data_IF_095575311390
#
_entry.id   IF_095575311390
#
_cell.length_a   1.000
_cell.length_b   1.000
_cell.length_c   1.000
_cell.angle_alpha   90.00
_cell.angle_beta   90.00
_cell.angle_gamma   90.00
#
_symmetry.space_group_name_H-M   'P 1'
#
loop_
_entity.id
_entity.type
_entity.pdbx_description
1 polymer ?
#
# COMPACT_ATOMS: atom_id res chain seq x y z
N UNK A 1 7.24 -4.68 3.64
CA UNK A 1 7.09 -3.61 2.59
C UNK A 1 7.86 -2.47 2.68
N UNK A 2 7.90 -1.34 1.72
CA UNK A 2 8.08 0.24 2.20
C UNK A 2 8.03 1.12 3.16
N UNK A 3 6.35 0.49 3.34
CA UNK A 3 5.56 1.06 4.37
C UNK A 3 5.93 0.70 5.44
N UNK A 4 6.13 -0.51 5.98
CA UNK A 4 7.00 -0.97 7.39
C UNK A 4 8.20 -0.09 7.93
N UNK A 5 8.98 -0.60 7.08
CA UNK A 5 10.35 -0.22 6.95
C UNK A 5 10.38 1.78 7.28
N UNK A 6 9.29 2.44 6.49
CA UNK A 6 9.33 3.91 6.90
C UNK A 6 8.50 4.08 8.31
N UNK A 7 7.76 3.15 8.99
CA UNK A 7 6.86 3.47 9.80
C UNK A 7 7.72 2.80 11.15
N UNK A 8 8.76 2.13 11.24
CA UNK A 8 8.92 1.48 12.07
C UNK A 8 10.26 2.31 12.66
N UNK A 9 10.50 3.24 12.09
CA UNK A 9 11.84 4.16 12.23
C UNK A 9 11.24 5.70 12.38
N UNK A 10 11.76 6.69 13.12
CA UNK A 10 11.80 7.90 13.14
C UNK A 10 12.54 8.82 12.80
N UNK A 11 13.99 7.81 12.18
CA UNK A 11 14.97 8.65 11.81
C UNK A 11 14.91 9.25 9.98
N UNK A 12 14.99 10.37 9.99
CA UNK A 12 14.83 10.60 8.70
C UNK A 12 15.89 9.99 7.62
N UNK A 13 17.16 9.79 7.75
CA UNK A 13 17.79 9.12 6.92
C UNK A 13 17.23 7.46 6.61
N UNK A 14 16.74 6.91 7.40
CA UNK A 14 16.85 5.49 7.35
C UNK A 14 15.39 5.66 6.44
N UNK A 15 14.41 6.36 6.63
CA UNK A 15 13.04 6.35 5.69
C UNK A 15 13.76 6.77 4.42
N UNK A 16 14.49 7.70 4.05
CA UNK A 16 15.16 7.73 2.91
C UNK A 16 15.59 7.02 2.52
N UNK A 17 16.57 6.42 2.99
CA UNK A 17 17.10 4.77 2.23
C UNK A 17 16.05 3.46 2.24
N UNK A 18 15.34 3.45 2.97
CA UNK A 18 14.10 2.50 2.63
C UNK A 18 13.41 2.43 1.37
N UNK A 19 12.78 3.90 0.92
CA UNK A 19 12.76 4.72 -0.41
C UNK A 19 13.36 4.62 -1.39
N UNK A 20 15.01 4.74 -0.80
CA UNK A 20 15.69 4.30 -2.11
C UNK A 20 16.13 3.03 -2.30
N UNK A 21 15.92 2.13 -1.27
CA UNK A 21 16.19 0.60 -1.58
C UNK A 21 14.58 -0.10 -2.12
N UNK A 22 13.80 0.74 -2.06
CA UNK A 22 12.28 0.47 -2.92
C UNK A 22 12.28 0.62 -4.07
N UNK A 23 12.82 1.85 -4.59
CA UNK A 23 12.65 2.46 -5.85
C UNK A 23 13.81 1.60 -6.35
N UNK A 24 14.72 0.77 -6.14
CA UNK A 24 15.90 0.58 -6.69
C UNK A 24 15.04 -1.49 -7.40
N UNK A 25 14.18 -1.63 -6.85
CA UNK A 25 13.68 -3.08 -6.65
C UNK A 25 12.30 -3.15 -7.55
N UNK A 26 11.36 -2.03 -6.93
CA UNK A 26 10.00 -2.34 -7.39
C UNK A 26 10.33 -1.55 -8.95
N UNK A 27 9.03 -2.51 -9.68
CA UNK A 27 8.52 -2.34 -10.88
C UNK A 27 7.96 -0.63 -10.68
N UNK A 28 7.91 0.00 -12.50
CA UNK A 28 8.11 1.35 -12.49
C UNK A 28 6.54 2.15 -12.07
N UNK A 29 5.61 1.17 -12.61
CA UNK A 29 4.36 1.54 -12.22
C UNK A 29 4.25 1.12 -10.60
N UNK A 30 4.41 0.10 -9.61
CA UNK A 30 4.30 0.14 -8.49
C UNK A 30 5.15 1.39 -7.99
N UNK A 31 6.46 1.86 -7.92
CA UNK A 31 7.02 2.92 -7.95
C UNK A 31 6.16 4.24 -7.92
N UNK A 32 5.76 4.36 -9.20
CA UNK A 32 4.19 5.41 -9.37
C UNK A 32 3.04 5.46 -8.70
N UNK A 33 2.85 4.36 -7.86
CA UNK A 33 1.84 3.94 -7.08
C UNK A 33 2.70 4.93 -5.71
N UNK A 34 3.50 4.05 -5.18
CA UNK A 34 4.57 4.61 -3.98
C UNK A 34 4.19 5.51 -3.89
N UNK A 35 5.37 6.30 -4.92
CA UNK A 35 5.37 8.00 -4.93
C UNK A 35 3.74 8.66 -4.62
N UNK A 36 3.23 7.80 -5.50
CA UNK A 36 1.49 8.74 -5.11
C UNK A 36 1.36 8.89 -3.54
N UNK A 37 0.98 7.71 -2.90
CA UNK A 37 0.47 7.59 -1.89
C UNK A 37 1.53 8.64 -1.03
N UNK A 38 3.06 8.15 -1.01
CA UNK A 38 4.04 8.84 -0.16
C UNK A 38 4.12 10.51 0.07
N UNK A 39 3.25 11.07 -0.79
CA UNK A 39 3.69 12.21 -1.07
C UNK A 39 2.23 13.02 -0.56
N UNK A 40 1.09 11.54 0.19
CA UNK A 40 -0.11 12.17 0.40
C UNK A 40 -1.26 12.48 -0.55
N UNK A 41 -1.01 11.90 -2.06
CA UNK A 41 -2.26 11.81 -2.56
C UNK A 41 -2.72 10.51 -2.58
N UNK A 42 -4.49 10.15 -2.16
CA UNK A 42 -5.17 9.25 -2.31
C UNK A 42 -6.73 9.60 -2.32
N UNK A 43 -7.46 8.46 -2.79
CA UNK A 43 -8.38 8.31 -2.68
C UNK A 43 -9.18 9.14 -1.16
N UNK A 44 -10.76 9.74 -1.53
CA UNK A 44 -11.21 9.73 -0.42
C UNK A 44 -12.36 8.94 0.09
N UNK A 45 -11.66 8.47 1.38
CA UNK A 45 -13.26 7.87 1.70
C UNK A 45 -14.22 6.96 0.87
N UNK A 46 -13.64 5.60 0.26
CA UNK A 46 -13.57 4.73 -0.76
C UNK A 46 -15.36 3.99 -0.23
N UNK A 47 -15.05 3.72 0.68
CA UNK A 47 -16.35 2.77 1.92
C UNK A 47 -16.47 3.82 3.10
N UNK A 48 -18.40 3.66 3.73
CA UNK A 48 -18.33 4.42 4.72
C UNK A 48 -17.87 3.28 5.67
N UNK A 49 -17.40 4.31 7.00
CA UNK A 49 -16.89 3.41 8.07
C UNK A 49 -17.95 2.59 9.17
N UNK A 50 -19.27 3.11 9.26
CA UNK A 50 -20.14 2.11 9.72
C UNK A 50 -20.10 0.76 8.88
N UNK A 51 -20.49 0.46 7.41
CA UNK A 51 -20.33 -0.58 6.88
C UNK A 51 -18.94 -1.49 7.02
N UNK A 52 -17.76 -0.77 6.61
CA UNK A 52 -16.68 -1.31 7.71
C UNK A 52 -16.69 -1.63 8.82
N UNK A 53 -17.01 -1.21 9.71
CA UNK A 53 -17.48 -1.67 10.96
C UNK A 53 -17.86 -3.01 11.37
N UNK A 54 -19.21 -2.74 10.63
CA UNK A 54 -20.19 -4.31 10.42
C UNK A 54 -19.80 -5.44 10.44
N UNK A 55 -18.93 -5.34 8.51
CA UNK A 55 -18.24 -6.32 7.89
C UNK A 55 -17.36 -6.56 8.38
N UNK A 56 -16.36 -6.33 9.40
CA UNK A 56 -15.60 -6.72 10.21
C UNK A 56 -16.13 -7.21 11.46
N UNK A 57 -17.11 -7.36 12.13
CA UNK A 57 -17.57 -7.80 13.35
C UNK A 57 -17.94 -9.17 12.68
N UNK A 58 -18.42 -9.32 11.45
CA UNK A 58 -19.58 -10.61 10.66
C UNK A 58 -18.38 -11.33 10.46
N UNK A 59 -17.07 -10.54 9.70
CA UNK A 59 -16.43 -11.12 9.48
C UNK A 59 -14.78 -11.91 9.92
N UNK A 60 -14.83 -11.94 11.13
CA UNK A 60 -13.96 -12.23 12.79
C UNK A 60 -15.20 -13.00 14.01
N UNK A 61 -16.37 -13.16 13.35
CA UNK A 61 -17.17 -13.97 14.19
C UNK A 61 -17.15 -13.70 15.61
N UNK A 62 -17.27 -12.11 15.73
CA UNK A 62 -17.31 -11.13 16.90
C UNK A 62 -18.40 -11.14 17.47
N UNK A 63 -19.03 -10.58 19.18
CA UNK A 63 -19.58 -9.89 19.05
C UNK A 63 -19.37 -8.55 19.03
N UNK A 64 -20.41 -7.36 18.83
CA UNK A 64 -20.25 -6.18 18.53
C UNK A 64 -19.61 -5.65 19.91
N UNK A 65 -20.14 -5.67 21.19
CA UNK A 65 -19.16 -5.51 22.22
C UNK A 65 -17.61 -5.75 22.43
N UNK A 66 -17.25 -7.15 21.75
CA UNK A 66 -15.86 -7.32 22.14
C UNK A 66 -14.81 -6.63 21.25
N UNK A 67 -15.92 -6.45 19.71
CA UNK A 67 -15.41 -5.44 18.87
C UNK A 67 -14.51 -4.28 19.45
N UNK A 68 -15.91 -3.95 19.76
CA UNK A 68 -15.92 -2.45 20.69
C UNK A 68 -14.06 -2.30 21.51
N UNK A 69 -14.40 -3.24 22.52
CA UNK A 69 -13.15 -3.26 23.42
C UNK A 69 -11.81 -3.59 22.96
N UNK A 70 -12.01 -3.93 21.57
CA UNK A 70 -10.74 -4.36 20.89
C UNK A 70 -10.14 -2.79 20.51
N UNK A 71 -11.05 -2.30 19.45
CA UNK A 71 -11.09 -0.97 19.26
C UNK A 71 -10.48 0.78 20.01
N UNK A 72 -10.80 0.37 21.35
CA UNK A 72 -10.53 0.92 22.41
C UNK A 72 -9.50 1.16 23.14
N UNK A 73 -9.09 -0.11 22.92
CA UNK A 73 -7.28 -0.57 23.16
C UNK A 73 -6.39 0.06 22.01
N UNK A 74 -6.97 -0.45 20.76
CA UNK A 74 -6.45 -0.29 19.84
C UNK A 74 -6.39 1.49 19.45
N UNK A 75 -7.63 2.22 19.36
CA UNK A 75 -7.66 3.84 18.71
C UNK A 75 -7.95 4.04 17.72
N UNK A 76 -7.65 2.72 16.71
CA UNK A 76 -7.46 2.87 15.10
C UNK A 76 -8.46 1.61 14.42
N UNK A 77 -9.14 1.86 13.31
CA UNK A 77 -10.53 0.89 12.62
C UNK A 77 -9.21 0.15 11.99
N UNK A 78 -8.64 0.58 11.24
CA UNK A 78 -7.73 -0.15 10.38
C UNK A 78 -6.91 -1.55 10.73
N UNK A 79 -5.98 -1.09 12.29
CA UNK A 79 -5.15 -1.66 12.95
C UNK A 79 -6.23 -2.76 13.61
N UNK A 80 -7.10 -2.29 13.97
CA UNK A 80 -8.59 -2.94 15.01
C UNK A 80 -8.88 -4.48 13.99
N UNK A 81 -9.00 -4.34 13.12
CA UNK A 81 -9.59 -4.80 11.65
C UNK A 81 -8.68 -6.03 11.61
N UNK A 82 -7.32 -5.33 11.18
CA UNK A 82 -6.07 -5.96 10.09
C UNK A 82 -5.95 -7.29 11.93
N UNK A 83 -5.87 -6.78 12.94
CA UNK A 83 -5.81 -7.59 14.02
C UNK A 83 -6.88 -8.45 14.55
N UNK A 84 -8.45 -8.32 14.05
CA UNK A 84 -9.20 -9.36 14.88
C UNK A 84 -9.80 -10.64 13.74
N UNK A 85 -9.67 -10.07 12.65
CA UNK A 85 -9.42 -10.52 11.11
C UNK A 85 -8.79 -11.83 11.50
N UNK A 86 -9.01 -13.45 11.41
CA UNK A 86 -8.56 -14.29 11.35
C UNK A 86 -7.26 -14.48 9.98
N UNK A 87 -6.53 -15.06 9.96
CA UNK A 87 -5.34 -15.13 9.58
C UNK A 87 -5.54 -15.74 7.80
N UNK A 88 -5.25 -15.47 6.67
CA UNK A 88 -5.47 -16.14 5.50
C UNK A 88 -5.36 -17.49 5.78
N UNK A 89 -6.26 -18.61 5.08
CA UNK A 89 -5.95 -20.22 5.20
C UNK A 89 -4.87 -20.54 4.43
N UNK A 90 -3.77 -20.98 5.46
CA UNK A 90 -2.07 -21.11 4.92
C UNK A 90 -2.06 -21.18 6.12
N UNK A 91 -1.67 -20.13 6.76
CA UNK A 91 -0.60 -19.84 7.80
C UNK A 91 -1.05 -20.37 8.68
N UNK A 92 -1.70 -21.51 9.62
CA UNK A 92 -1.78 -22.68 10.19
C UNK A 92 -1.62 -23.92 9.69
N UNK A 93 -1.70 -24.16 8.75
CA UNK A 93 -1.36 -25.39 7.81
C UNK A 93 0.03 -25.66 8.20
N UNK A 94 0.95 -24.23 7.78
CA UNK A 94 2.58 -24.54 7.92
C UNK A 94 3.03 -24.65 9.56
N UNK A 95 1.91 -24.24 10.19
CA UNK A 95 2.71 -24.36 11.38
C UNK A 95 2.09 -25.61 12.52
N UNK A 96 1.48 -26.95 11.76
CA UNK A 96 0.95 -27.69 12.41
C UNK A 96 1.34 -28.73 11.32
N UNK A 97 1.93 -28.73 9.81
CA UNK A 97 2.94 -29.93 9.55
C UNK A 97 3.73 -29.97 9.33
N UNK A 98 4.99 -30.69 9.89
CA UNK A 98 6.27 -30.99 9.71
C UNK A 98 6.99 -30.61 8.40
N UNK A 99 8.23 -29.77 8.54
CA UNK A 99 8.53 -28.87 7.34
C UNK A 99 9.36 -29.84 6.36
N UNK A 100 8.65 -29.84 5.09
CA UNK A 100 8.89 -30.25 4.19
C UNK A 100 9.51 -29.42 3.84
N UNK A 101 10.76 -29.45 2.89
CA UNK A 101 11.41 -28.57 1.97
C UNK A 101 10.70 -27.88 0.97
N UNK A 102 10.77 -27.17 0.46
CA UNK A 102 9.95 -26.48 -0.43
C UNK A 102 10.63 -27.42 -2.00
N UNK A 103 10.23 -28.14 -2.63
CA UNK A 103 10.28 -28.85 -3.75
C UNK A 103 10.71 -27.50 -4.66
N UNK A 104 11.75 -27.38 -5.47
CA UNK A 104 12.17 -26.75 -6.33
C UNK A 104 11.01 -27.19 -7.71
N UNK A 105 11.15 -25.95 -8.33
CA UNK A 105 10.27 -25.63 -10.20
C UNK A 105 8.94 -24.98 -9.47
N UNK A 106 8.99 -24.07 -9.72
CA UNK A 106 9.04 -23.06 -11.11
C UNK A 106 9.27 -21.61 -11.62
N UNK A 107 10.11 -21.16 -12.36
CA UNK A 107 10.01 -20.05 -12.12
C UNK A 107 9.36 -19.49 -13.31
N UNK A 108 8.06 -18.16 -12.90
CA UNK A 108 7.80 -17.44 -14.00
C UNK A 108 7.59 -15.80 -13.48
N UNK A 109 8.99 -15.44 -13.69
CA UNK A 109 8.52 -14.02 -13.76
C UNK A 109 7.71 -13.49 -14.38
N UNK A 110 6.59 -13.52 -14.40
CA UNK A 110 5.48 -12.55 -14.55
C UNK A 110 5.59 -11.36 -13.86
N UNK A 111 5.90 -10.24 -15.14
CA UNK A 111 5.92 -8.78 -14.42
C UNK A 111 4.42 -8.31 -14.60
N UNK A 112 4.15 -8.15 -13.60
CA UNK A 112 2.95 -7.70 -12.48
C UNK A 112 1.69 -8.66 -12.21
N UNK A 113 2.90 -9.51 -11.11
CA UNK A 113 1.91 -10.78 -10.91
C UNK A 113 0.25 -10.09 -9.56
N UNK A 114 -0.78 -10.73 -9.59
CA UNK A 114 -1.47 -10.56 -8.31
C UNK A 114 -1.36 -9.47 -7.31
N UNK A 115 -0.24 -10.00 -6.49
CA UNK A 115 0.37 -9.44 -5.52
C UNK A 115 0.99 -8.32 -6.16
N UNK A 116 1.13 -7.59 -6.50
CA UNK A 116 1.71 -6.03 -7.07
C UNK A 116 0.78 -4.95 -6.75
N UNK A 117 1.73 -3.76 -6.27
CA UNK A 117 0.96 -2.30 -5.38
C UNK A 117 -0.14 -2.13 -6.71
N UNK A 118 0.16 -2.02 -7.62
CA UNK A 118 -0.20 -1.29 -9.02
C UNK A 118 -1.66 -2.06 -8.94
N UNK A 119 -1.90 -3.67 -9.04
CA UNK A 119 -3.11 -4.71 -9.19
C UNK A 119 -3.75 -4.18 -8.10
N UNK A 120 -3.92 -4.29 -6.71
CA UNK A 120 -4.24 -3.88 -5.73
C UNK A 120 -4.90 -2.60 -5.88
N UNK A 121 -4.04 -1.58 -6.08
CA UNK A 121 -4.38 -0.21 -6.07
C UNK A 121 -5.39 -0.35 -7.42
N UNK A 122 -5.48 -0.35 -9.08
CA UNK A 122 -6.28 -0.40 -9.71
C UNK A 122 -7.37 -1.27 -10.14
N UNK A 123 -6.94 -2.46 -9.62
CA UNK A 123 -8.04 -3.64 -9.77
C UNK A 123 -8.97 -3.63 -8.23
N UNK A 124 -8.96 -3.49 -7.20
CA UNK A 124 -8.99 -3.44 -5.74
C UNK A 124 -9.62 -2.35 -5.13
N UNK A 125 -8.60 -1.18 -5.39
CA UNK A 125 -8.60 -0.42 -3.74
C UNK A 125 -9.81 0.69 -4.90
N UNK A 126 -9.47 1.35 -6.31
CA UNK A 126 -10.18 2.59 -6.58
C UNK A 126 -11.28 2.23 -7.14
N UNK A 127 -11.60 0.84 -7.98
CA UNK A 127 -13.27 0.60 -8.35
C UNK A 127 -14.07 0.58 -6.98
N UNK A 128 -13.53 0.17 -5.49
CA UNK A 128 -14.33 0.31 -4.50
C UNK A 128 -15.14 1.49 -4.52
N UNK A 129 -14.47 2.70 -5.14
CA UNK A 129 -15.46 4.01 -4.61
C UNK A 129 -16.77 3.92 -5.57
N UNK A 130 -16.84 3.18 -6.71
CA UNK A 130 -17.95 3.00 -7.51
C UNK A 130 -19.48 2.04 -7.67
N UNK A 131 -18.35 0.87 -6.76
CA UNK A 131 -19.25 0.02 -6.44
C UNK A 131 -20.63 0.12 -5.58
N UNK A 132 -21.78 -0.40 -5.82
CA UNK A 132 -22.79 -0.83 -4.94
C UNK A 132 -22.24 -1.56 -3.75
N UNK A 133 -23.18 -1.03 -2.60
CA UNK A 133 -22.74 -1.45 -1.57
C UNK A 133 -22.30 -2.81 -0.89
N UNK A 134 -23.37 -3.62 -1.64
CA UNK A 134 -23.13 -5.30 -1.47
C UNK A 134 -21.72 -5.95 -2.25
N UNK A 135 -21.86 -5.25 -3.44
CA UNK A 135 -20.64 -5.54 -4.25
C UNK A 135 -18.82 -4.91 -3.37
N UNK A 136 -19.38 -3.65 -3.19
CA UNK A 136 -17.88 -3.19 -1.87
C UNK A 136 -17.81 -3.91 -1.07
N UNK A 137 -18.82 -4.62 -0.28
CA UNK A 137 -18.66 -5.79 1.27
C UNK A 137 -18.08 -7.28 0.49
N UNK A 138 -18.27 -7.40 -0.31
CA UNK A 138 -17.88 -8.64 -0.99
C UNK A 138 -16.21 -8.65 -1.71
N UNK A 139 -16.02 -7.32 -2.11
CA UNK A 139 -14.60 -7.12 -2.59
C UNK A 139 -13.96 -6.76 -1.35
N UNK A 140 -14.24 -6.21 -0.17
CA UNK A 140 -13.94 -6.19 0.79
C UNK A 140 -13.39 -7.48 1.71
N UNK A 141 -14.30 -8.16 1.55
CA UNK A 141 -14.34 -9.37 2.47
C UNK A 141 -13.06 -10.25 1.98
N UNK A 142 -13.29 -10.25 0.49
CA UNK A 142 -12.21 -11.15 -0.14
C UNK A 142 -10.48 -10.57 0.02
N UNK A 143 -10.82 -9.07 -0.62
CA UNK A 143 -9.54 -8.78 0.21
C UNK A 143 -8.85 -8.82 1.53
N UNK A 144 -9.78 -8.74 2.88
CA UNK A 144 -8.98 -9.36 3.76
C UNK A 144 -8.62 -10.50 4.19
N UNK A 145 -9.14 -11.60 3.00
CA UNK A 145 -8.49 -13.05 3.15
C UNK A 145 -7.92 -13.21 2.74
N UNK A 146 -7.22 -12.27 1.66
CA UNK A 146 -6.22 -12.42 0.39
C UNK A 146 -4.98 -11.43 1.33
N UNK A 147 -5.13 -10.61 1.82
CA UNK A 147 -4.08 -9.93 2.70
C UNK A 147 -3.31 -10.87 3.49
N UNK A 148 -2.66 -10.42 4.30
CA UNK A 148 -1.62 -10.86 5.26
C UNK A 148 -2.03 -9.51 6.73
N UNK A 149 -2.06 -9.59 7.34
CA UNK A 149 -2.19 -8.76 8.62
C UNK A 149 -1.57 -7.05 8.09
N UNK A 150 -0.49 -7.00 7.86
CA UNK A 150 0.09 -6.07 7.22
C UNK A 150 -0.35 -5.30 5.94
N UNK A 151 -1.18 -6.29 5.00
CA UNK A 151 -1.11 -6.09 3.86
C UNK A 151 -3.15 -5.09 4.29
N UNK A 152 -3.83 -5.90 4.92
CA UNK A 152 -4.91 -5.74 5.50
C UNK A 152 -4.70 -4.29 6.43
N UNK A 153 -3.53 -3.85 7.16
CA UNK A 153 -3.70 -2.39 7.81
C UNK A 153 -3.35 -1.47 6.55
N UNK A 154 -2.72 -1.43 5.73
CA UNK A 154 -2.44 -0.29 4.86
C UNK A 154 -3.34 -0.38 3.75
N UNK A 155 -4.34 -1.03 3.60
CA UNK A 155 -5.46 -1.41 2.22
C UNK A 155 -6.59 -0.28 3.21
N UNK A 156 -6.83 -1.31 4.38
CA UNK A 156 -8.04 -0.74 5.58
C UNK A 156 -7.32 1.24 5.55
N UNK A 157 -6.06 1.65 6.07
CA UNK A 157 -5.72 3.23 5.91
C UNK A 157 -6.02 3.92 5.07
N UNK A 158 -6.00 3.00 4.02
CA UNK A 158 -6.44 3.53 2.34
C UNK A 158 -7.96 3.63 2.19
N UNK A 159 -8.56 3.09 2.39
CA UNK A 159 -9.85 3.15 2.33
C UNK A 159 -10.25 4.03 2.78
N UNK A 160 -9.97 4.25 3.79
CA UNK A 160 -10.47 5.09 4.96
C UNK A 160 -9.91 6.93 4.82
N UNK A 161 -8.67 6.81 4.12
CA UNK A 161 -8.36 8.08 4.08
C UNK A 161 -7.81 8.52 5.25
N UNK A 162 -7.60 7.72 6.29
CA UNK A 162 -6.39 7.33 7.35
C UNK A 162 -4.90 7.44 7.02
N UNK A 163 -4.57 7.16 5.74
CA UNK A 163 -3.50 6.71 5.64
C UNK A 163 -2.05 7.40 5.77
N UNK A 164 -1.32 7.67 6.62
CA UNK A 164 0.26 8.56 6.87
C UNK A 164 1.30 7.95 7.16
N UNK A 165 2.16 8.38 6.95
CA UNK A 165 3.56 7.52 7.13
C UNK A 165 4.67 8.38 7.45
N UNK A 166 4.31 9.39 8.27
CA UNK A 166 5.23 10.12 8.16
C UNK A 166 6.31 10.65 7.98
N UNK A 167 6.07 10.61 5.85
CA UNK A 167 7.19 11.15 5.23
C UNK A 167 6.69 12.62 4.63
N UNK A 168 7.41 13.49 4.59
CA UNK A 168 7.21 14.61 4.03
C UNK A 168 7.29 14.70 2.23
N UNK A 169 6.53 15.66 1.03
CA UNK A 169 7.18 15.49 -0.13
C UNK A 169 8.50 15.58 -0.40
N UNK A 170 9.25 16.42 0.70
CA UNK A 170 10.62 16.53 0.62
C UNK A 170 11.53 15.54 0.96
N UNK A 171 11.24 14.43 1.75
CA UNK A 171 11.91 13.32 1.79
C UNK A 171 11.79 12.30 0.58
N UNK A 172 10.73 12.33 0.05
CA UNK A 172 10.34 11.36 -0.90
C UNK A 172 10.95 12.08 -2.24
N UNK A 173 11.05 13.55 -2.73
CA UNK A 173 11.89 14.17 -3.74
C UNK A 173 13.68 13.53 -3.21
N UNK A 174 13.86 13.79 -1.63
CA UNK A 174 15.42 13.61 -1.80
C UNK A 174 15.52 11.91 -2.24
N UNK A 175 14.72 11.26 -1.20
CA UNK A 175 14.75 9.60 -2.16
C UNK A 175 14.86 9.37 -3.35
N UNK A 176 14.34 9.98 -4.21
CA UNK A 176 13.95 10.34 -6.23
C UNK A 176 15.40 10.78 -6.49
N UNK A 177 15.79 11.71 -5.81
CA UNK A 177 16.91 12.39 -6.52
C UNK A 177 17.95 11.73 -5.89
N UNK A 178 18.34 10.82 -5.09
CA UNK A 178 19.56 9.81 -4.46
C UNK A 178 18.85 8.65 -5.24
N UNK A 179 17.90 8.22 -5.73
CA UNK A 179 17.55 7.10 -6.53
C UNK A 179 18.03 7.36 -7.98
N UNK A 180 17.71 8.24 -8.38
CA UNK A 180 17.66 8.46 -9.88
C UNK A 180 19.23 9.36 -10.23
N UNK A 181 19.86 9.81 -9.25
CA UNK A 181 21.01 10.86 -9.69
C UNK A 181 20.58 12.26 -10.33
N UNK A 182 19.03 12.61 -10.70
CA UNK A 182 18.71 13.55 -10.86
C UNK A 182 18.61 14.92 -9.37
N UNK A 183 18.92 15.70 -10.07
CA UNK A 183 19.04 17.45 -8.44
C UNK A 183 17.18 17.33 -8.32
N UNK A 184 17.54 17.22 -6.79
CA UNK A 184 16.00 17.34 -6.11
C UNK A 184 15.22 18.69 -6.97
N UNK A 185 15.62 19.91 -7.28
CA UNK A 185 14.82 20.68 -7.75
C UNK A 185 13.93 20.51 -9.02
N UNK A 186 15.12 19.14 -9.58
CA UNK A 186 14.09 19.11 -11.21
C UNK A 186 13.09 18.08 -11.10
N UNK A 187 13.21 17.19 -10.06
CA UNK A 187 12.17 16.59 -9.32
C UNK A 187 11.45 16.52 -8.83
N UNK A 188 11.60 17.78 -7.90
CA UNK A 188 10.06 18.30 -7.39
C UNK A 188 9.24 19.24 -8.20
N UNK A 189 10.00 19.75 -9.22
CA UNK A 189 9.26 20.83 -10.31
C UNK A 189 8.65 19.28 -11.53
N UNK A 190 9.34 18.15 -11.61
CA UNK A 190 8.33 17.23 -12.14
C UNK A 190 6.88 16.69 -11.44
N UNK A 191 7.32 16.52 -10.09
CA UNK A 191 6.35 16.45 -9.59
C UNK A 191 5.13 17.41 -9.40
N UNK A 192 5.04 18.63 -9.38
CA UNK A 192 4.65 19.19 -9.62
C UNK A 192 3.03 19.29 -10.52
N UNK A 193 1.55 20.04 -10.25
CA UNK A 193 0.45 19.58 -10.97
C UNK A 193 0.27 17.91 -10.86
N UNK A 194 -0.85 18.15 -11.79
CA UNK A 194 -2.02 16.75 -11.75
C UNK A 194 -0.99 15.56 -13.03
N UNK A 195 -1.14 14.74 -11.70
CA UNK A 195 -0.61 13.92 -12.91
C UNK A 195 -1.00 12.03 -12.49
N UNK A 196 -1.13 11.04 -13.36
CA UNK A 196 -1.47 9.60 -13.33
C UNK A 196 -0.40 8.73 -12.62
N UNK A 197 -0.32 8.00 -11.95
CA UNK A 197 0.76 6.99 -11.42
C UNK A 197 0.95 6.32 -12.30
N UNK A 198 1.34 6.08 -13.39
CA UNK A 198 1.56 5.32 -14.23
C UNK A 198 3.64 4.82 -14.49
N UNK A 199 3.62 3.95 -14.97
CA UNK A 199 5.10 3.40 -15.58
C UNK A 199 5.91 4.64 -16.23
N UNK A 200 5.51 4.92 -17.21
CA UNK A 200 5.94 6.55 -17.78
C UNK A 200 6.03 7.47 -17.41
N UNK A 201 4.82 7.69 -16.16
CA UNK A 201 5.12 9.05 -15.54
C UNK A 201 7.14 8.67 -14.53
N UNK A 202 6.67 7.26 -13.96
CA UNK A 202 7.80 6.86 -13.39
C UNK A 202 8.89 7.42 -13.89
N UNK A 203 9.10 6.89 -14.97
CA UNK A 203 10.67 6.72 -15.64
C UNK A 203 10.90 8.10 -16.56
N UNK A 204 9.58 9.28 -16.59
CA UNK A 204 9.84 10.16 -17.06
C UNK A 204 10.43 10.82 -15.93
N UNK A 205 9.78 10.68 -14.52
CA UNK A 205 10.17 11.62 -12.88
C UNK A 205 11.16 10.98 -13.32
N UNK A 206 12.37 10.26 -13.19
CA UNK A 206 13.35 9.89 -13.04
C UNK A 206 14.68 9.78 -14.03
N UNK A 207 14.03 10.11 -15.22
CA UNK A 207 14.80 10.67 -16.22
C UNK A 207 15.94 11.29 -16.34
N UNK A 208 17.75 11.22 -16.41
CA UNK A 208 18.06 12.28 -16.22
C UNK A 208 18.14 12.80 -17.55
N UNK A 209 17.69 12.80 -18.49
CA UNK A 209 17.69 13.74 -19.83
C UNK A 209 16.49 14.75 -19.91
N UNK A 210 17.00 15.62 -18.67
CA UNK A 210 16.35 17.35 -19.06
C UNK A 210 16.85 17.60 -20.27
N UNK A 211 15.94 17.36 -21.70
CA UNK A 211 16.24 17.80 -22.93
C UNK A 211 15.37 19.13 -22.96
N UNK A 212 16.74 20.71 -23.05
CA UNK A 212 16.19 21.45 -22.64
C UNK A 212 16.24 21.98 -24.57
N UNK A 213 14.92 22.29 -24.51
CA UNK A 213 14.44 22.65 -25.52
C UNK A 213 14.45 24.43 -25.61
N UNK A 214 15.62 24.98 -25.88
CA UNK A 214 16.03 26.15 -26.10
C UNK A 214 15.44 26.19 -27.87
N UNK A 215 14.35 26.94 -28.34
CA UNK A 215 13.85 27.92 -29.33
C UNK A 215 12.92 29.27 -29.14
#
# INVERSE_FOLDING_TARGET
TVYSAIDETNKTNEKVGAMVRYFQTAPADDAAWAVHFLIGRRPKRLVKGPSMWQWAIEAADLPAWLFAECYDAVGDLAETIAAVLPEAPGAYAAAISTPQPPSSLTNQSEEGGSDSLTHWVENVLLPLGAMPEPEQREALLRAWRDLDRQGRYVFNKLITGAFRVGVSQDLVVRALAQFSQVPAPVISHRLMGNWTPTAAFFDSLVATNSATSRG
#
